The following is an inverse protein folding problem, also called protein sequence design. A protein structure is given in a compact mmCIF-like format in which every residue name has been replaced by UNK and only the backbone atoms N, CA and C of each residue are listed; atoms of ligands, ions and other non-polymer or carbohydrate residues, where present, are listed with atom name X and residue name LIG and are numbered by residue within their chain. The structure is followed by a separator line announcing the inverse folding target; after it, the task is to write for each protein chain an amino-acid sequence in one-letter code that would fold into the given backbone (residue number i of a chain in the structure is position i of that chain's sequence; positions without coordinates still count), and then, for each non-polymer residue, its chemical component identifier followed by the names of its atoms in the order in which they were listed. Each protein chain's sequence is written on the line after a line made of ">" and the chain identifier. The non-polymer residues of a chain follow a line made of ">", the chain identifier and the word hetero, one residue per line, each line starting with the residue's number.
data_IF_971006957720
#
_entry.id   IF_971006957720
#
_cell.length_a   1.000
_cell.length_b   1.000
_cell.length_c   1.000
_cell.angle_alpha   90.00
_cell.angle_beta   90.00
_cell.angle_gamma   90.00
#
_symmetry.space_group_name_H-M   'P 1'
#
loop_
_entity.id
_entity.type
_entity.pdbx_description
1 polymer ?
#
# COMPACT_ATOMS: atom_id res chain seq x y z
N UNK A 1 102.01 15.46 -51.25
CA UNK A 1 101.88 14.96 -50.11
C UNK A 1 100.46 15.20 -49.75
N UNK A 2 99.70 14.17 -50.15
CA UNK A 2 99.63 12.42 -50.46
C UNK A 2 99.50 11.68 -49.00
N UNK A 3 98.29 10.70 -48.68
CA UNK A 3 97.67 9.82 -47.88
C UNK A 3 96.42 10.78 -47.15
N UNK A 4 95.40 10.48 -46.98
CA UNK A 4 94.85 8.78 -47.12
C UNK A 4 95.15 7.97 -46.47
N UNK A 5 94.40 7.64 -45.34
CA UNK A 5 93.50 6.26 -45.09
C UNK A 5 92.68 6.54 -43.84
N UNK A 6 91.66 5.88 -43.30
CA UNK A 6 90.74 5.10 -44.03
C UNK A 6 89.52 4.72 -43.26
N UNK A 7 88.38 4.35 -43.47
CA UNK A 7 86.91 4.49 -43.01
C UNK A 7 87.12 2.88 -42.29
N UNK A 8 86.54 2.83 -41.18
CA UNK A 8 85.11 2.11 -41.36
C UNK A 8 84.02 2.17 -40.05
N UNK A 9 82.76 2.30 -39.82
CA UNK A 9 81.78 1.41 -39.72
C UNK A 9 80.39 2.04 -39.61
N UNK A 10 79.54 1.27 -40.47
CA UNK A 10 77.80 0.95 -40.57
C UNK A 10 77.69 1.17 -38.56
N UNK A 11 76.86 2.02 -38.76
CA UNK A 11 75.44 1.67 -37.30
C UNK A 11 73.88 2.03 -38.43
N UNK A 12 73.40 1.42 -38.76
CA UNK A 12 72.12 1.85 -38.77
C UNK A 12 71.29 1.64 -37.30
N UNK A 13 70.51 3.09 -37.00
CA UNK A 13 70.17 3.33 -36.51
C UNK A 13 68.71 4.11 -36.66
N UNK A 14 67.53 3.42 -37.33
CA UNK A 14 66.32 2.92 -36.65
C UNK A 14 66.05 4.58 -36.59
N UNK A 15 64.81 4.87 -37.11
CA UNK A 15 63.81 5.98 -37.31
C UNK A 15 62.60 5.27 -35.35
N UNK A 16 63.21 5.78 -34.28
CA UNK A 16 61.81 5.27 -33.60
C UNK A 16 60.96 6.36 -33.58
N UNK A 17 59.79 5.55 -33.93
CA UNK A 17 58.45 6.31 -33.87
C UNK A 17 58.28 6.29 -32.81
N UNK A 18 58.24 7.71 -31.81
CA UNK A 18 57.39 7.48 -30.56
C UNK A 18 56.33 7.11 -30.28
N UNK A 19 56.04 5.66 -29.80
CA UNK A 19 54.67 4.89 -29.63
C UNK A 19 53.44 5.69 -29.45
N UNK A 20 52.89 4.65 -29.61
CA UNK A 20 51.23 5.24 -30.01
C UNK A 20 50.60 5.33 -28.38
N UNK A 21 51.02 6.45 -27.78
CA UNK A 21 49.44 6.86 -26.95
C UNK A 21 48.62 6.97 -27.60
N UNK A 22 47.85 6.23 -26.75
CA UNK A 22 46.32 5.60 -27.28
C UNK A 22 45.80 7.06 -27.12
N UNK A 23 45.40 7.88 -28.15
CA UNK A 23 44.39 9.25 -28.13
C UNK A 23 43.28 8.62 -28.25
N UNK A 24 42.23 8.79 -26.79
CA UNK A 24 41.43 8.49 -26.57
C UNK A 24 40.37 8.83 -27.69
N UNK A 25 39.26 7.82 -27.76
CA UNK A 25 38.61 8.76 -29.25
C UNK A 25 38.34 9.92 -29.09
N UNK A 26 37.12 10.53 -30.55
CA UNK A 26 36.83 11.39 -30.45
C UNK A 26 35.13 11.51 -29.04
N UNK A 27 34.62 10.22 -29.08
CA UNK A 27 33.56 9.71 -28.57
C UNK A 27 33.77 9.67 -27.15
N UNK A 28 34.82 8.72 -26.66
CA UNK A 28 35.55 8.94 -25.65
C UNK A 28 35.75 9.72 -24.69
N UNK A 29 36.34 10.86 -25.58
CA UNK A 29 36.92 12.06 -24.65
C UNK A 29 35.80 13.27 -24.37
N UNK A 30 34.75 13.06 -25.66
CA UNK A 30 33.50 13.46 -24.62
C UNK A 30 32.50 13.05 -23.47
N UNK A 31 33.15 11.98 -23.56
CA UNK A 31 32.20 10.82 -22.49
C UNK A 31 32.69 11.92 -20.92
N UNK A 32 34.30 11.67 -21.23
CA UNK A 32 35.05 12.08 -20.08
C UNK A 32 34.96 13.47 -19.83
N UNK A 33 34.73 14.33 -20.89
CA UNK A 33 34.27 16.35 -20.79
C UNK A 33 33.24 15.79 -19.83
N UNK A 34 31.53 15.33 -20.38
CA UNK A 34 30.35 14.90 -19.44
C UNK A 34 30.40 14.69 -18.36
N UNK A 35 31.38 13.63 -17.85
CA UNK A 35 31.40 13.30 -16.53
C UNK A 35 32.22 14.35 -15.96
N UNK A 36 33.02 15.23 -15.84
CA UNK A 36 33.64 15.90 -15.29
C UNK A 36 32.95 17.26 -15.27
N UNK A 37 32.10 17.58 -16.46
CA UNK A 37 31.25 18.65 -16.13
C UNK A 37 29.98 17.63 -14.94
N UNK A 38 29.42 17.15 -15.19
CA UNK A 38 28.72 16.87 -14.31
C UNK A 38 29.25 16.56 -12.72
N UNK A 39 30.29 16.37 -13.04
CA UNK A 39 30.77 15.92 -11.72
C UNK A 39 31.08 17.57 -10.62
N UNK A 40 30.89 18.52 -11.44
CA UNK A 40 31.66 19.84 -11.26
C UNK A 40 30.23 20.22 -10.79
N UNK A 41 29.16 20.42 -11.41
CA UNK A 41 27.85 20.82 -11.29
C UNK A 41 27.01 19.74 -10.16
N UNK A 42 27.06 18.49 -10.65
CA UNK A 42 26.53 17.78 -9.17
C UNK A 42 26.55 18.24 -7.96
N UNK A 43 27.17 18.96 -7.02
CA UNK A 43 26.87 19.56 -5.69
C UNK A 43 25.68 20.40 -5.71
N UNK A 44 25.91 21.71 -6.03
CA UNK A 44 25.22 22.68 -6.80
C UNK A 44 23.64 22.14 -7.01
N UNK A 45 23.43 21.47 -7.90
CA UNK A 45 22.39 20.43 -8.71
C UNK A 45 21.68 19.69 -7.68
N UNK A 46 22.48 19.16 -6.77
CA UNK A 46 22.09 18.48 -5.75
C UNK A 46 21.11 19.34 -4.61
N UNK A 47 22.09 20.66 -4.21
CA UNK A 47 21.93 21.39 -3.25
C UNK A 47 20.35 22.22 -3.69
N UNK A 48 20.24 22.29 -4.74
CA UNK A 48 18.98 23.62 -5.71
C UNK A 48 17.82 22.25 -5.11
N UNK A 49 18.01 21.15 -5.91
CA UNK A 49 16.96 20.10 -5.39
C UNK A 49 16.95 20.44 -4.72
N UNK A 50 17.81 19.71 -3.35
CA UNK A 50 17.19 19.72 -1.79
C UNK A 50 16.67 20.93 -0.84
N UNK A 51 16.73 22.07 -2.09
CA UNK A 51 15.73 23.68 -1.45
C UNK A 51 15.02 23.57 -1.97
N UNK A 52 14.83 22.94 -3.05
CA UNK A 52 13.21 23.00 -3.92
C UNK A 52 12.35 21.67 -3.43
N UNK A 53 12.89 20.86 -2.76
CA UNK A 53 12.18 20.01 -1.91
C UNK A 53 11.63 20.17 -0.83
N UNK A 54 12.59 20.76 -0.31
CA UNK A 54 12.06 21.85 1.35
C UNK A 54 11.61 22.43 1.54
N UNK A 55 11.38 23.66 0.55
CA UNK A 55 10.46 24.55 -0.09
C UNK A 55 9.05 24.25 -0.23
N UNK A 56 8.56 22.75 -1.38
CA UNK A 56 7.57 22.39 -1.37
C UNK A 56 6.63 21.87 -0.49
N UNK A 57 7.60 21.27 0.86
CA UNK A 57 7.57 20.60 1.86
C UNK A 57 6.87 22.12 2.57
N UNK A 58 7.62 22.74 2.69
CA UNK A 58 7.09 24.21 3.80
C UNK A 58 5.69 24.54 3.07
N UNK A 59 5.81 24.82 1.63
CA UNK A 59 4.26 25.42 0.81
C UNK A 59 3.01 24.07 1.33
N UNK A 60 3.06 22.50 1.38
CA UNK A 60 2.38 21.88 1.59
C UNK A 60 1.67 21.61 3.08
N UNK A 61 2.90 22.10 3.75
CA UNK A 61 2.42 22.25 5.33
C UNK A 61 1.64 23.42 5.33
N UNK A 62 2.06 24.61 5.16
CA UNK A 62 1.33 25.93 4.87
C UNK A 62 -0.29 25.76 4.21
N UNK A 63 -0.50 24.68 3.50
CA UNK A 63 -1.82 24.77 3.02
C UNK A 63 -2.66 23.43 3.49
N UNK A 64 -1.90 22.86 4.88
CA UNK A 64 -2.59 21.59 5.69
C UNK A 64 -2.61 20.44 4.57
N UNK A 65 -1.46 20.32 3.47
CA UNK A 65 -2.10 18.79 2.93
C UNK A 65 -0.85 17.57 3.69
N UNK A 66 -1.81 16.76 3.70
CA UNK A 66 -1.31 15.23 4.58
C UNK A 66 0.20 15.28 3.75
N UNK A 67 1.70 15.22 4.53
CA UNK A 67 2.86 14.82 4.39
C UNK A 67 2.96 13.47 3.96
N UNK A 68 3.57 12.71 3.20
CA UNK A 68 4.30 11.40 3.03
C UNK A 68 4.80 11.25 4.31
N UNK A 69 5.21 10.48 4.80
CA UNK A 69 5.71 9.78 6.30
C UNK A 69 7.38 9.94 5.74
N UNK A 70 8.18 10.55 6.18
CA UNK A 70 9.58 10.44 6.25
C UNK A 70 10.00 8.95 6.74
N UNK A 71 11.24 8.82 5.71
CA UNK A 71 12.11 7.28 5.83
C UNK A 71 12.26 7.06 7.56
N UNK A 72 12.45 7.62 8.21
CA UNK A 72 12.26 7.88 9.67
C UNK A 72 11.52 7.09 10.84
N UNK A 73 10.42 7.76 10.47
CA UNK A 73 9.10 7.38 10.64
C UNK A 73 8.46 6.21 9.96
N UNK A 74 8.57 5.86 9.16
CA UNK A 74 8.43 4.24 8.12
C UNK A 74 9.39 3.19 9.11
N UNK A 75 10.59 3.83 9.17
CA UNK A 75 11.39 2.58 9.91
C UNK A 75 10.99 2.38 11.03
N UNK A 76 10.59 2.88 12.11
CA UNK A 76 10.17 2.78 13.31
C UNK A 76 8.65 2.46 13.21
N UNK A 77 7.77 2.50 11.92
CA UNK A 77 6.34 1.84 11.73
C UNK A 77 6.95 0.51 11.20
N UNK A 78 6.74 -0.30 12.32
CA UNK A 78 6.60 -1.94 11.71
C UNK A 78 5.50 -2.20 12.72
N UNK A 79 5.17 -3.44 11.93
CA UNK A 79 3.83 -4.56 12.25
C UNK A 79 3.96 -5.06 14.11
N UNK A 80 5.20 -5.37 14.11
CA UNK A 80 5.42 -5.67 15.32
C UNK A 80 5.24 -4.33 16.70
N UNK A 81 5.08 -3.19 16.17
CA UNK A 81 4.95 -2.31 17.23
C UNK A 81 3.67 -2.12 17.23
N UNK A 82 2.63 -2.45 15.83
CA UNK A 82 1.42 -1.70 15.84
C UNK A 82 0.63 -1.97 17.23
N UNK A 83 -0.63 -1.69 17.46
CA UNK A 83 -1.49 -1.85 18.29
C UNK A 83 -2.92 -2.49 17.18
N UNK A 84 -2.70 -2.80 16.23
CA UNK A 84 -3.65 -3.32 15.38
C UNK A 84 -3.22 -4.76 15.66
N UNK A 85 -4.02 -6.05 15.91
CA UNK A 85 -4.09 -7.36 15.85
C UNK A 85 -4.01 -8.16 14.97
N UNK A 86 -4.74 -7.34 13.76
CA UNK A 86 -6.21 -7.93 12.70
C UNK A 86 -4.99 -8.29 11.71
N UNK A 87 -4.76 -9.37 11.29
CA UNK A 87 -4.28 -10.35 10.51
C UNK A 87 -4.77 -10.40 8.62
N UNK A 88 -4.23 -9.94 7.93
CA UNK A 88 -4.66 -9.67 6.75
C UNK A 88 -3.87 -10.72 5.54
N UNK A 89 -3.59 -11.34 4.89
CA UNK A 89 -3.42 -12.41 4.08
C UNK A 89 -3.62 -12.34 2.82
N UNK A 90 -2.58 -12.18 2.03
CA UNK A 90 -2.87 -12.17 0.04
C UNK A 90 -2.30 -14.25 0.69
N UNK A 91 -3.47 -14.83 -0.38
CA UNK A 91 -3.34 -16.17 -0.27
C UNK A 91 -3.06 -16.38 -2.46
N UNK A 92 -1.07 -16.54 -2.21
CA UNK A 92 -0.85 -16.88 -3.54
C UNK A 92 -0.74 -18.47 -3.91
N UNK A 93 -1.84 -19.27 -3.24
CA UNK A 93 -1.89 -20.79 -3.80
C UNK A 93 -2.02 -20.92 -5.26
N UNK A 94 -3.40 -19.69 -5.82
CA UNK A 94 -3.56 -19.92 -6.89
C UNK A 94 -2.96 -19.28 -8.25
N UNK A 95 -1.53 -19.39 -8.20
CA UNK A 95 -0.12 -18.81 -9.25
C UNK A 95 -0.44 -19.90 -10.43
N UNK A 96 -1.10 -20.73 -10.54
CA UNK A 96 -1.62 -21.73 -11.98
C UNK A 96 -2.38 -21.20 -12.56
N UNK A 97 -3.21 -20.55 -11.65
CA UNK A 97 -4.43 -19.70 -12.30
C UNK A 97 -4.30 -18.44 -13.40
N UNK A 98 -3.14 -17.84 -13.35
CA UNK A 98 -2.55 -16.84 -14.20
C UNK A 98 -1.63 -16.55 -14.77
N UNK A 99 -1.31 -16.15 -15.98
CA UNK A 99 -0.49 -16.08 -16.84
C UNK A 99 0.82 -14.84 -16.46
N UNK A 100 1.63 -14.91 -17.00
CA UNK A 100 2.80 -13.96 -16.47
C UNK A 100 2.30 -12.71 -16.34
N UNK A 101 2.18 -12.11 -17.51
CA UNK A 101 1.02 -10.70 -16.63
C UNK A 101 0.57 -10.63 -16.19
N UNK A 102 -0.35 -11.29 -15.66
CA UNK A 102 -0.99 -11.44 -14.29
C UNK A 102 -0.54 -11.37 -12.92
N UNK A 103 0.51 -12.39 -12.96
CA UNK A 103 1.50 -12.46 -12.34
C UNK A 103 2.40 -10.97 -11.81
N UNK A 104 2.76 -10.64 -12.67
CA UNK A 104 3.29 -9.02 -12.60
C UNK A 104 2.11 -8.25 -12.37
N UNK A 105 1.01 -8.30 -12.09
CA UNK A 105 0.18 -6.76 -11.86
C UNK A 105 -0.25 -7.94 -10.40
N UNK A 106 -0.05 -8.91 -10.02
CA UNK A 106 -0.49 -9.34 -8.51
C UNK A 106 0.55 -8.91 -7.38
N UNK A 107 1.94 -9.37 -8.01
CA UNK A 107 2.93 -8.65 -7.36
C UNK A 107 3.39 -6.92 -7.53
N UNK A 108 2.28 -6.60 -8.34
CA UNK A 108 2.76 -4.94 -8.11
C UNK A 108 1.37 -4.85 -7.55
N UNK A 109 0.10 -5.55 -7.01
CA UNK A 109 -0.26 -4.94 -5.92
C UNK A 109 -0.06 -5.39 -4.77
N UNK A 110 0.38 -6.24 -4.72
CA UNK A 110 1.46 -7.03 -2.94
C UNK A 110 2.09 -5.73 -3.05
N UNK A 111 3.43 -5.05 -3.85
CA UNK A 111 3.68 -4.15 -3.40
C UNK A 111 2.72 -2.90 -2.82
N UNK A 112 1.93 -2.37 -3.57
CA UNK A 112 0.87 -0.96 -3.20
C UNK A 112 0.39 -1.11 -1.84
N UNK A 113 -0.15 -2.72 -1.54
CA UNK A 113 -0.86 -3.27 -0.07
C UNK A 113 0.59 -2.82 0.91
N UNK A 114 1.77 -3.42 0.87
CA UNK A 114 2.85 -3.48 1.67
C UNK A 114 3.26 -1.61 2.12
N UNK A 115 3.41 -0.93 0.54
CA UNK A 115 3.13 0.59 0.88
C UNK A 115 2.24 1.32 1.48
N UNK A 116 0.85 0.51 1.84
CA UNK A 116 -0.10 1.47 2.37
C UNK A 116 -0.06 0.97 3.47
N UNK A 117 0.43 -0.25 3.81
CA UNK A 117 0.65 -0.61 5.07
C UNK A 117 1.67 -0.10 6.21
N UNK A 118 2.39 -0.17 5.76
CA UNK A 118 3.59 0.84 6.05
C UNK A 118 3.81 2.29 6.50
N UNK A 119 2.14 2.70 5.31
CA UNK A 119 2.05 4.43 6.20
C UNK A 119 0.83 4.05 6.83
N UNK A 120 0.15 3.34 7.57
CA UNK A 120 -0.89 3.88 8.16
C UNK A 120 -0.15 4.35 9.17
N UNK A 121 -1.42 4.61 10.14
CA UNK A 121 -0.62 4.58 11.60
C UNK A 121 -0.48 3.74 12.39
N UNK A 122 -1.24 2.28 12.33
CA UNK A 122 -1.39 1.38 12.93
C UNK A 122 -1.24 -0.15 11.73
N UNK A 123 -0.12 -0.62 11.50
CA UNK A 123 0.33 -1.63 10.32
C UNK A 123 -0.61 -2.77 10.71
N UNK A 124 -1.65 -2.96 9.89
CA UNK A 124 -2.03 -4.33 10.15
C UNK A 124 -1.06 -5.52 9.75
N UNK A 125 -1.51 -7.02 10.49
CA UNK A 125 -0.17 -7.77 10.67
C UNK A 125 -0.11 -8.65 9.37
N UNK A 126 0.74 -8.44 7.87
CA UNK A 126 0.61 -8.59 6.61
C UNK A 126 1.16 -9.64 6.59
N UNK A 127 0.62 -10.80 5.82
CA UNK A 127 0.91 -11.83 5.15
C UNK A 127 0.62 -12.01 3.78
N UNK A 128 1.72 -12.78 3.20
CA UNK A 128 1.59 -13.20 2.21
C UNK A 128 1.91 -15.16 1.45
N UNK A 129 0.71 -15.91 1.52
CA UNK A 129 1.26 -17.11 1.54
C UNK A 129 1.10 -17.72 0.47
N UNK A 130 1.45 -19.25 0.51
CA UNK A 130 1.54 -20.36 -0.62
C UNK A 130 2.17 -19.49 -1.64
N UNK A 131 3.28 -19.05 -1.37
CA UNK A 131 4.23 -18.20 -2.30
C UNK A 131 5.24 -19.56 -3.06
N UNK A 132 4.85 -19.37 -4.52
CA UNK A 132 5.81 -20.46 -5.39
C UNK A 132 5.67 -20.13 -6.69
N UNK A 133 6.67 -20.81 -7.34
CA UNK A 133 6.43 -20.86 -8.45
C UNK A 133 7.04 -19.52 -9.27
N UNK A 134 5.46 -19.22 -10.25
CA UNK A 134 6.33 -17.45 -11.07
C UNK A 134 6.30 -16.65 -10.23
N UNK A 135 4.94 -16.53 -8.94
CA UNK A 135 4.86 -15.23 -8.08
C UNK A 135 6.14 -15.07 -7.29
N UNK A 136 6.81 -16.78 -6.97
CA UNK A 136 8.19 -16.44 -6.11
C UNK A 136 9.22 -15.59 -7.31
N UNK A 137 9.36 -16.59 -8.26
CA UNK A 137 10.22 -15.92 -8.94
C UNK A 137 10.73 -14.54 -9.25
N UNK A 138 8.80 -14.14 -9.50
CA UNK A 138 8.84 -12.45 -9.95
C UNK A 138 9.31 -11.33 -8.55
N UNK A 139 8.66 -12.02 -7.42
CA UNK A 139 9.01 -11.70 -6.13
C UNK A 139 10.77 -11.45 -5.90
N UNK A 140 11.15 -12.41 -6.34
CA UNK A 140 12.70 -12.31 -6.45
C UNK A 140 13.64 -11.37 -7.22
N UNK A 141 12.93 -11.14 -8.85
CA UNK A 141 13.40 -9.96 -9.65
C UNK A 141 13.32 -8.74 -8.87
N UNK A 142 12.23 -8.02 -7.44
CA UNK A 142 12.66 -6.82 -7.17
C UNK A 142 13.81 -7.16 -6.05
N UNK A 143 14.40 -7.97 -5.78
CA UNK A 143 15.35 -8.11 -4.70
C UNK A 143 15.43 -7.70 -3.55
N UNK A 144 14.63 -6.94 -3.15
CA UNK A 144 14.92 -6.21 -1.88
C UNK A 144 13.40 -6.73 -1.17
N UNK A 145 12.56 -7.65 -1.42
CA UNK A 145 11.38 -7.89 -0.94
C UNK A 145 11.28 -8.62 0.36
N UNK A 146 12.37 -9.52 0.61
CA UNK A 146 13.16 -10.07 2.14
C UNK A 146 13.19 -9.03 3.34
N UNK A 147 13.21 -8.08 2.82
CA UNK A 147 13.68 -7.20 3.78
C UNK A 147 12.64 -6.09 4.13
N UNK A 148 11.39 -6.50 3.53
CA UNK A 148 9.93 -5.76 4.01
C UNK A 148 9.16 -6.41 5.17
N UNK A 149 8.82 -5.65 5.91
CA UNK A 149 8.14 -5.89 7.18
C UNK A 149 6.40 -6.49 6.75
N UNK A 150 6.82 -8.21 6.29
CA UNK A 150 5.12 -8.85 5.72
C UNK A 150 6.47 -10.18 6.00
N UNK A 151 5.00 -10.99 6.34
CA UNK A 151 5.37 -12.14 6.31
C UNK A 151 5.43 -13.06 5.14
N UNK A 152 6.39 -13.29 4.10
CA UNK A 152 5.97 -13.92 2.89
C UNK A 152 6.69 -15.99 3.94
N UNK A 153 6.01 -16.58 2.47
CA UNK A 153 5.74 -17.86 2.88
C UNK A 153 5.59 -18.57 1.89
N UNK A 154 5.85 -20.31 1.45
CA UNK A 154 4.85 -21.07 0.89
C UNK A 154 4.54 -21.55 1.54
N UNK A 155 4.27 -21.83 2.90
CA UNK A 155 3.03 -22.47 3.43
C UNK A 155 1.48 -22.07 3.25
N UNK A 156 0.76 -23.07 3.37
CA UNK A 156 -0.61 -22.83 3.59
C UNK A 156 -1.07 -21.86 4.20
N UNK A 157 -1.86 -20.67 4.14
CA UNK A 157 -2.48 -19.96 5.68
C UNK A 157 -3.32 -21.00 6.83
N UNK A 158 -3.78 -22.35 6.34
CA UNK A 158 -4.17 -22.95 7.60
C UNK A 158 -3.48 -23.81 8.16
N UNK A 159 -1.96 -23.59 7.50
CA UNK A 159 -0.43 -23.97 8.74
C UNK A 159 -0.39 -23.16 9.44
N UNK A 160 -0.83 -21.87 9.09
CA UNK A 160 0.10 -21.01 10.11
C UNK A 160 -1.38 -20.47 11.16
N UNK A 161 -2.48 -20.10 10.55
CA UNK A 161 -3.71 -19.59 11.82
C UNK A 161 -4.30 -20.76 12.00
N UNK A 162 -5.44 -21.04 13.19
CA UNK A 162 -6.30 -21.69 13.96
C UNK A 162 -7.65 -21.79 12.65
N UNK A 163 -8.21 -23.05 12.43
CA UNK A 163 -9.42 -22.40 11.25
C UNK A 163 -10.29 -21.89 12.03
N UNK A 164 -10.59 -21.43 12.75
CA UNK A 164 -11.72 -20.87 14.05
C UNK A 164 -11.31 -19.64 13.49
N UNK A 165 -10.10 -18.74 13.87
CA UNK A 165 -9.53 -17.54 13.29
C UNK A 165 -9.57 -16.99 11.76
N UNK A 166 -9.80 -18.14 10.84
CA UNK A 166 -10.03 -17.31 9.52
C UNK A 166 -10.82 -17.49 8.99
N UNK A 167 -10.95 -16.07 8.38
CA UNK A 167 -12.18 -15.44 7.12
C UNK A 167 -11.37 -15.36 6.40
N UNK A 168 -11.92 -16.34 4.54
CA UNK A 168 -11.73 -15.83 3.56
C UNK A 168 -12.97 -15.23 2.85
N UNK A 169 -12.47 -13.83 2.30
CA UNK A 169 -13.07 -13.01 1.36
C UNK A 169 -13.09 -13.20 0.49
N UNK A 170 -14.31 -13.36 -0.15
CA UNK A 170 -15.11 -13.36 -1.09
C UNK A 170 -16.37 -13.24 -1.47
N UNK A 171 -16.61 -12.27 -2.94
CA UNK A 171 -17.48 -11.63 -3.40
C UNK A 171 -18.97 -13.01 -3.49
N UNK A 172 -18.69 -13.77 -3.58
CA UNK A 172 -19.62 -14.91 -3.80
C UNK A 172 -20.29 -15.34 -2.63
N UNK A 173 -19.50 -15.08 -1.42
CA UNK A 173 -19.85 -15.53 -0.11
C UNK A 173 -21.25 -15.02 0.41
N UNK A 174 -22.05 -15.98 0.77
CA UNK A 174 -23.45 -15.64 0.88
C UNK A 174 -23.50 -14.77 2.93
N UNK A 175 -22.14 -14.87 3.23
CA UNK A 175 -21.93 -14.32 4.99
C UNK A 175 -21.62 -12.98 4.32
N UNK A 176 -21.84 -11.65 5.09
CA UNK A 176 -21.62 -10.26 4.81
C UNK A 176 -20.55 -10.31 6.23
N UNK A 177 -19.67 -9.72 5.97
CA UNK A 177 -18.50 -9.23 6.84
C UNK A 177 -19.26 -7.81 7.67
N UNK A 178 -19.85 -7.97 8.72
CA UNK A 178 -20.06 -6.44 9.79
C UNK A 178 -19.11 -6.17 10.08
N UNK A 179 -18.12 -6.51 10.90
CA UNK A 179 -16.97 -6.03 11.55
C UNK A 179 -15.51 -6.58 11.68
N UNK A 180 -14.76 -6.25 11.54
CA UNK A 180 -13.00 -7.02 12.00
C UNK A 180 -12.76 -7.30 13.52
N UNK A 181 -12.80 -8.04 13.52
CA UNK A 181 -12.23 -8.98 14.80
C UNK A 181 -10.62 -8.97 14.81
N UNK A 182 -10.49 -8.56 16.01
CA UNK A 182 -8.99 -8.56 16.95
C UNK A 182 -8.56 -9.79 16.61
N UNK A 183 -7.31 -10.13 16.07
CA UNK A 183 -6.43 -11.32 16.07
C UNK A 183 -7.19 -12.36 15.02
N UNK A 184 -8.14 -12.67 14.12
CA UNK A 184 -8.47 -12.81 13.12
C UNK A 184 -7.86 -12.47 12.03
N UNK A 185 -7.83 -13.51 11.20
CA UNK A 185 -7.10 -13.68 9.78
C UNK A 185 -7.48 -13.37 8.32
N UNK A 186 -8.08 -12.51 8.07
CA UNK A 186 -8.47 -12.35 6.82
C UNK A 186 -8.15 -12.29 5.45
N UNK A 187 -8.54 -13.24 4.57
CA UNK A 187 -7.82 -13.71 3.51
C UNK A 187 -8.80 -13.27 2.37
N UNK A 188 -7.36 -12.92 1.10
CA UNK A 188 -7.73 -12.37 0.29
C UNK A 188 -7.33 -13.14 -0.82
N UNK A 189 -7.77 -13.65 -1.90
CA UNK A 189 -7.14 -14.34 -2.74
C UNK A 189 -6.21 -13.41 -3.94
N UNK A 190 -4.89 -14.23 -4.13
CA UNK A 190 -4.35 -13.23 -4.70
C UNK A 190 -3.88 -13.81 -5.71
N UNK A 191 -5.18 -13.42 -6.83
CA UNK A 191 -5.58 -13.47 -8.01
C UNK A 191 -6.11 -12.39 -8.63
N UNK A 192 -5.21 -12.90 -10.24
CA UNK A 192 -5.70 -11.75 -11.17
C UNK A 192 -6.38 -12.06 -12.22
N UNK A 193 -7.72 -12.01 -12.76
CA UNK A 193 -7.93 -13.44 -13.48
C UNK A 193 -9.01 -12.41 -14.30
N UNK A 194 -9.37 -11.01 -13.83
CA UNK A 194 -10.48 -10.52 -14.67
C UNK A 194 -12.15 -10.64 -14.19
N UNK A 195 -11.92 -11.97 -13.34
CA UNK A 195 -13.31 -12.80 -12.41
C UNK A 195 -13.77 -13.43 -13.72
N UNK A 196 -12.62 -14.18 -14.18
CA UNK A 196 -12.96 -15.43 -15.13
C UNK A 196 -13.32 -16.71 -14.37
N UNK A 197 -12.40 -16.55 -13.16
CA UNK A 197 -13.12 -17.93 -11.95
C UNK A 197 -13.91 -17.85 -10.94
N UNK A 198 -15.06 -17.34 -11.54
CA UNK A 198 -16.30 -17.09 -10.58
C UNK A 198 -16.32 -18.21 -9.39
N UNK A 199 -16.40 -17.10 -8.21
CA UNK A 199 -16.77 -17.98 -6.97
C UNK A 199 -14.87 -19.13 -6.61
N UNK A 200 -14.07 -19.31 -7.49
CA UNK A 200 -13.11 -20.16 -6.99
C UNK A 200 -12.36 -19.95 -5.43
N UNK A 201 -12.62 -18.65 -4.63
CA UNK A 201 -11.85 -18.78 -3.48
C UNK A 201 -13.68 -18.54 -2.61
N UNK A 202 -14.48 -18.83 -3.15
CA UNK A 202 -15.68 -18.80 -2.21
C UNK A 202 -15.63 -20.49 -2.30
N UNK A 203 -15.25 -21.45 -3.23
CA UNK A 203 -15.55 -23.23 -3.35
C UNK A 203 -14.51 -23.32 -2.28
N UNK A 204 -12.66 -22.79 -2.51
CA UNK A 204 -11.93 -23.44 -1.98
C UNK A 204 -12.34 -23.16 -0.29
N UNK A 205 -12.73 -21.75 0.01
CA UNK A 205 -13.13 -21.25 1.48
C UNK A 205 -14.09 -22.70 2.42
N UNK A 206 -15.07 -22.83 1.20
CA UNK A 206 -16.13 -23.99 1.87
C UNK A 206 -15.48 -25.32 1.90
N UNK A 207 -14.55 -25.75 0.55
CA UNK A 207 -13.37 -27.27 0.94
C UNK A 207 -13.26 -27.40 1.84
N UNK A 208 -12.21 -25.94 1.95
CA UNK A 208 -11.13 -26.20 3.35
C UNK A 208 -11.52 -26.06 4.87
N UNK A 209 -12.88 -26.11 4.44
CA UNK A 209 -13.63 -25.64 6.12
C UNK A 209 -13.78 -24.65 6.64
N UNK A 210 -13.12 -23.15 6.44
CA UNK A 210 -12.97 -21.93 6.96
C UNK A 210 -13.66 -20.95 6.70
N UNK A 211 -14.35 -20.14 7.42
CA UNK A 211 -15.65 -19.34 7.65
C UNK A 211 -14.66 -18.11 6.23
N UNK A 212 -16.28 -17.55 5.69
CA UNK A 212 -15.92 -16.72 4.75
C UNK A 212 -16.94 -15.87 4.85
N UNK A 213 -17.03 -14.73 3.94
CA UNK A 213 -17.65 -13.61 4.30
C UNK A 213 -17.48 -12.83 2.58
N UNK A 214 -18.33 -12.09 2.48
CA UNK A 214 -18.26 -10.96 1.95
C UNK A 214 -18.28 -9.11 2.19
N UNK A 215 -17.54 -8.68 1.74
CA UNK A 215 -17.41 -7.17 2.16
C UNK A 215 -18.92 -6.35 2.17
N UNK A 216 -19.15 -5.47 2.84
CA UNK A 216 -20.58 -5.23 2.98
C UNK A 216 -21.04 -4.12 1.82
N UNK A 217 -20.86 -4.20 0.59
CA UNK A 217 -20.41 -3.07 -0.26
C UNK A 217 -21.86 -2.90 -0.97
N UNK A 218 -22.89 -3.90 -0.69
CA UNK A 218 -24.16 -3.76 -1.37
C UNK A 218 -24.61 -2.65 -0.38
N UNK A 219 -24.48 -3.01 0.77
CA UNK A 219 -25.33 -1.94 1.93
C UNK A 219 -25.36 -0.59 1.95
N UNK A 220 -23.62 0.17 1.35
CA UNK A 220 -23.48 1.46 1.82
C UNK A 220 -23.01 1.78 0.97
N UNK A 221 -23.07 1.18 -1.01
CA UNK A 221 -22.72 1.59 -1.90
C UNK A 221 -23.18 1.04 -3.01
N UNK A 222 -24.62 1.78 -3.79
CA UNK A 222 -25.32 1.58 -5.23
C UNK A 222 -23.83 1.43 -6.42
N UNK A 223 -23.19 0.21 -6.54
CA UNK A 223 -22.59 0.31 -7.77
C UNK A 223 -23.63 -0.48 -9.07
N UNK A 224 -23.81 0.38 -10.03
CA UNK A 224 -23.94 -0.05 -11.70
C UNK A 224 -22.72 -1.39 -12.24
N UNK A 225 -21.89 -1.48 -11.39
CA UNK A 225 -20.62 -2.47 -12.41
C UNK A 225 -20.57 -3.49 -11.17
N UNK A 226 -19.85 -4.42 -11.89
CA UNK A 226 -19.54 -5.48 -10.82
C UNK A 226 -18.79 -5.28 -9.46
N UNK A 227 -19.37 -6.15 -8.09
CA UNK A 227 -18.65 -6.05 -6.91
C UNK A 227 -17.28 -6.77 -6.62
N UNK A 228 -16.48 -7.08 -7.41
CA UNK A 228 -15.25 -7.76 -7.70
C UNK A 228 -14.60 -6.59 -7.61
N UNK A 229 -13.68 -6.58 -6.64
CA UNK A 229 -12.61 -5.40 -6.77
C UNK A 229 -11.19 -6.40 -6.50
N UNK A 230 -10.06 -5.18 -6.54
CA UNK A 230 -8.80 -6.01 -6.90
C UNK A 230 -8.27 -6.11 -5.32
N UNK A 231 -7.42 -6.34 -5.70
CA UNK A 231 -6.56 -7.47 -4.44
C UNK A 231 -5.83 -5.94 -3.26
N UNK A 232 -5.53 -4.82 -3.97
CA UNK A 232 -5.09 -3.81 -3.27
C UNK A 232 -6.19 -3.22 -3.03
N UNK A 233 -7.50 -2.78 -3.21
CA UNK A 233 -8.57 -2.01 -2.88
C UNK A 233 -8.79 -2.66 -1.67
N UNK A 234 -9.31 -4.22 -1.78
CA UNK A 234 -9.86 -4.78 -0.74
C UNK A 234 -8.74 -4.63 0.80
N UNK A 235 -7.63 -4.48 0.23
CA UNK A 235 -6.51 -4.57 1.42
C UNK A 235 -6.67 -3.18 1.86
N UNK A 236 -6.35 -2.30 1.19
CA UNK A 236 -6.65 -0.50 1.50
C UNK A 236 -8.11 -0.36 2.36
N UNK A 237 -9.33 -0.86 2.06
CA UNK A 237 -10.52 -0.88 2.64
C UNK A 237 -10.23 -1.41 3.88
N UNK A 238 -10.08 -2.69 3.93
CA UNK A 238 -10.00 -2.90 5.44
C UNK A 238 -8.48 -2.46 6.00
N UNK A 239 -7.33 -2.13 5.59
CA UNK A 239 -6.76 -1.47 6.47
C UNK A 239 -7.54 0.24 6.84
N UNK A 240 -8.24 0.62 6.26
CA UNK A 240 -8.88 1.81 6.04
C UNK A 240 -10.09 1.66 7.65
N UNK A 241 -10.97 0.72 7.64
CA UNK A 241 -11.91 0.18 8.56
C UNK A 241 -10.56 -0.24 9.80
N UNK A 242 -9.88 -0.47 9.86
CA UNK A 242 -9.37 -0.79 11.00
C UNK A 242 -8.67 0.38 12.12
N UNK A 243 -9.01 2.06 10.64
CA UNK A 243 -8.24 2.92 11.79
C UNK A 243 -9.72 3.62 11.62
N UNK A 244 -11.32 3.47 11.03
CA UNK A 244 -12.41 4.65 11.04
C UNK A 244 -13.52 3.52 11.85
N UNK A 245 -13.78 2.30 11.92
CA UNK A 245 -14.74 1.41 12.28
C UNK A 245 -15.74 2.12 11.55
N UNK A 246 -15.60 2.39 9.69
CA UNK A 246 -16.83 2.78 9.21
C UNK A 246 -16.48 2.37 8.41
N UNK A 247 -17.37 1.71 7.56
CA UNK A 247 -17.28 0.51 6.28
C UNK A 247 -17.57 1.99 5.13
N UNK A 248 -18.26 2.72 5.22
CA UNK A 248 -18.70 3.81 4.10
C UNK A 248 -17.55 4.81 4.07
N UNK A 249 -16.81 5.39 5.07
CA UNK A 249 -16.02 6.11 5.05
C UNK A 249 -14.47 5.14 4.26
N UNK A 250 -14.66 4.30 4.53
CA UNK A 250 -13.71 2.86 3.97
C UNK A 250 -13.70 3.13 2.59
N UNK A 251 -15.06 3.02 2.07
CA UNK A 251 -15.38 2.38 0.69
C UNK A 251 -15.15 3.89 0.04
N UNK A 252 -15.31 4.77 0.42
CA UNK A 252 -15.11 6.70 -0.39
C UNK A 252 -13.78 6.66 -0.25
N UNK A 253 -12.81 5.95 1.06
CA UNK A 253 -11.85 6.45 0.91
C UNK A 253 -10.70 6.08 -0.49
N UNK A 254 -11.08 5.08 -0.73
CA UNK A 254 -10.50 3.72 -1.52
C UNK A 254 -11.37 3.56 -2.75
N UNK A 255 -12.23 3.39 -3.08
CA UNK A 255 -12.70 3.43 -4.20
C UNK A 255 -12.99 4.82 -5.44
N UNK A 256 -12.37 4.92 -6.66
CA UNK A 256 -12.88 6.09 -7.03
C UNK A 256 -14.23 6.51 -7.52
N UNK A 257 -14.69 8.09 -7.18
CA UNK A 257 -16.16 8.14 -7.47
C UNK A 257 -16.42 8.17 -8.56
N UNK A 258 -15.81 8.18 -9.56
CA UNK A 258 -16.34 7.72 -10.97
C UNK A 258 -16.57 6.02 -11.26
N UNK A 259 -16.65 5.42 -10.59
CA UNK A 259 -17.61 3.54 -9.90
C UNK A 259 -18.71 4.29 -9.62
N UNK A 260 -19.78 5.30 -9.86
CA UNK A 260 -20.82 5.63 -9.78
C UNK A 260 -21.01 5.15 -8.08
N UNK A 261 -19.96 5.27 -7.03
CA UNK A 261 -20.38 4.94 -5.24
C UNK A 261 -21.46 5.99 -5.20
N UNK A 262 -22.71 5.81 -5.16
CA UNK A 262 -22.96 6.87 -4.54
C UNK A 262 -23.22 6.41 -3.01
N UNK A 263 -23.31 6.97 -1.84
CA UNK A 263 -23.56 6.80 -0.40
C UNK A 263 -25.36 5.84 -1.02
N UNK A 264 -25.60 4.88 -0.08
CA UNK A 264 -27.36 4.80 -0.01
C UNK A 264 -27.63 5.58 1.18
N UNK A 265 -28.09 6.33 1.14
CA UNK A 265 -29.29 7.51 2.31
C UNK A 265 -29.75 6.19 3.33
N UNK A 266 -30.00 6.46 4.13
CA UNK A 266 -30.27 6.11 5.25
C UNK A 266 -31.92 6.33 5.20
N UNK A 267 -32.92 5.81 4.19
CA UNK A 267 -34.61 6.22 4.65
C UNK A 267 -34.77 7.62 4.25
N UNK A 268 -35.49 7.85 3.01
CA UNK A 268 -36.50 8.65 2.84
C UNK A 268 -37.24 7.74 2.29
N UNK A 269 -38.90 8.12 2.64
CA UNK A 269 -39.85 7.90 2.07
C UNK A 269 -40.47 8.47 0.90
N UNK A 270 -41.19 7.65 0.50
CA UNK A 270 -42.19 7.87 -0.67
C UNK A 270 -43.11 9.42 -0.32
N UNK A 271 -42.58 9.95 -1.44
CA UNK A 271 -43.84 10.98 -2.17
C UNK A 271 -43.76 11.41 -4.14
N UNK A 272 -44.44 10.75 -4.32
CA UNK A 272 -44.89 10.71 -5.77
C UNK A 272 -45.47 12.10 -6.17
N UNK A 273 -44.61 12.92 -6.84
CA UNK A 273 -45.06 13.56 -7.40
C UNK A 273 -45.21 13.77 -8.97
N UNK A 274 -46.02 13.39 -9.84
CA UNK A 274 -46.24 13.57 -11.54
C UNK A 274 -45.92 14.76 -12.00
N UNK A 275 -45.42 15.11 -12.71
CA UNK A 275 -46.07 16.36 -13.59
C UNK A 275 -45.29 15.54 -14.74
N UNK A 276 -46.29 15.46 -15.92
CA UNK A 276 -46.12 15.14 -17.28
C UNK A 276 -46.27 16.44 -18.16
N UNK A 277 -45.06 16.67 -19.30
CA UNK A 277 -45.50 17.32 -19.99
C UNK A 277 -44.72 16.51 -21.54
N UNK A 278 -45.94 16.81 -22.60
CA UNK A 278 -45.58 16.11 -23.60
C UNK A 278 -44.93 16.92 -25.22
N UNK A 279 -44.92 16.46 -26.47
CA UNK A 279 -44.27 16.82 -27.64
C UNK A 279 -42.98 16.76 -27.59
N UNK A 280 -42.06 16.34 -28.62
CA UNK A 280 -43.02 15.64 -30.02
C UNK A 280 -41.81 15.02 -31.17
N UNK A 281 -42.00 14.16 -31.58
CA UNK A 281 -41.57 13.61 -32.99
C UNK A 281 -40.36 14.14 -33.77
N UNK A 282 -39.67 13.57 -34.15
CA UNK A 282 -39.84 13.02 -35.73
C UNK A 282 -38.04 12.92 -36.11
N UNK A 283 -37.57 11.83 -36.56
CA UNK A 283 -36.89 11.32 -37.51
C UNK A 283 -35.12 11.08 -37.23
N UNK A 284 -34.46 10.19 -37.81
CA UNK A 284 -33.45 10.51 -38.76
C UNK A 284 -32.28 9.44 -38.77
N UNK A 285 -31.82 8.19 -38.76
CA UNK A 285 -30.70 7.06 -38.98
C UNK A 285 -29.80 8.16 -39.32
N UNK A 286 -28.67 6.96 -39.05
CA UNK A 286 -27.49 6.18 -40.22
C UNK A 286 -26.09 6.13 -39.30
N UNK A 287 -25.89 4.74 -39.50
CA UNK A 287 -24.89 3.98 -39.55
C UNK A 287 -23.08 4.61 -39.52
N UNK A 288 -22.57 4.90 -38.83
CA UNK A 288 -21.00 4.60 -38.50
C UNK A 288 -19.80 3.82 -38.10
N UNK A 289 -19.19 2.66 -38.45
CA UNK A 289 -18.46 1.60 -37.77
C UNK A 289 -17.24 3.05 -38.22
N UNK A 290 -16.49 3.01 -37.04
CA UNK A 290 -14.94 2.78 -37.89
C UNK A 290 -14.45 3.18 -36.09
N UNK A 291 -13.00 1.61 -36.13
CA UNK A 291 -12.07 1.45 -35.83
C UNK A 291 -11.23 2.83 -34.97
N UNK A 292 -10.34 3.37 -33.97
CA UNK A 292 -8.92 3.09 -34.28
C UNK A 292 -8.47 3.36 -32.48
N UNK A 293 -7.35 3.09 -32.71
CA UNK A 293 -6.42 2.31 -31.47
C UNK A 293 -5.40 3.29 -30.88
N UNK A 294 -5.38 3.35 -29.43
CA UNK A 294 -4.73 3.59 -28.66
C UNK A 294 -3.62 4.91 -28.97
N UNK A 295 -3.37 5.91 -27.41
CA UNK A 295 -2.72 4.65 -26.60
C UNK A 295 -2.92 5.37 -24.93
N UNK A 296 -2.48 4.65 -24.04
CA UNK A 296 -2.54 5.81 -22.88
C UNK A 296 -2.02 7.03 -22.15
N UNK A 297 -2.67 7.42 -21.56
CA UNK A 297 -1.47 8.36 -20.30
C UNK A 297 -2.35 8.86 -19.05
N UNK A 298 -1.90 8.75 -17.87
CA UNK A 298 -1.94 9.50 -17.03
C UNK A 298 -3.29 9.79 -15.83
N UNK A 299 -2.75 8.57 -15.03
CA UNK A 299 -3.68 9.45 -13.61
C UNK A 299 -3.33 10.46 -12.98
N UNK A 300 -4.67 11.36 -12.75
CA UNK A 300 -4.51 12.62 -11.84
C UNK A 300 -5.94 12.17 -10.42
N UNK A 301 -5.09 11.51 -9.75
CA UNK A 301 -6.59 11.48 -8.28
C UNK A 301 -6.33 12.99 -8.07
N UNK A 302 -7.23 13.81 -8.24
CA UNK A 302 -7.55 14.95 -7.61
C UNK A 302 -8.63 14.83 -5.77
N UNK A 303 -7.98 14.43 -5.15
CA UNK A 303 -8.36 14.25 -3.91
C UNK A 303 -9.32 15.87 -3.46
N UNK A 304 -10.33 15.79 -3.50
CA UNK A 304 -10.94 17.23 -3.57
C UNK A 304 -11.05 16.94 -1.72
N UNK A 305 -11.10 17.59 -0.81
CA UNK A 305 -11.41 18.50 0.66
C UNK A 305 -13.26 18.87 0.50
N UNK A 306 -13.96 18.07 1.16
CA UNK A 306 -14.79 18.29 1.76
C UNK A 306 -14.80 19.17 3.09
N UNK A 307 -14.83 20.48 3.25
CA UNK A 307 -15.18 21.05 4.51
C UNK A 307 -16.94 21.38 4.37
N UNK A 308 -17.64 21.57 4.97
CA UNK A 308 -19.02 22.35 5.26
C UNK A 308 -19.93 21.44 5.76
N UNK A 309 -20.09 20.42 6.58
CA UNK A 309 -21.68 20.67 7.45
C UNK A 309 -22.00 21.89 8.53
N UNK A 310 -22.16 22.96 8.62
CA UNK A 310 -22.53 23.78 9.71
C UNK A 310 -23.45 22.74 10.96
N UNK A 311 -23.22 22.29 11.79
CA UNK A 311 -24.52 22.07 12.66
C UNK A 311 -24.89 23.17 13.42
N UNK A 312 -26.26 23.99 13.72
CA UNK A 312 -27.14 24.53 13.61
C UNK A 312 -28.23 23.64 14.47
N UNK A 313 -27.75 23.63 15.76
CA UNK A 313 -29.28 22.68 16.13
C UNK A 313 -29.27 23.65 17.65
N UNK A 314 -30.54 24.75 17.63
CA UNK A 314 -30.72 25.77 18.76
C UNK A 314 -31.73 24.66 20.10
N UNK A 315 -31.30 25.40 21.21
CA UNK A 315 -32.08 25.06 22.56
C UNK A 315 -31.91 23.89 23.23
N UNK A 316 -32.29 23.11 24.61
CA UNK A 316 -32.65 24.36 25.87
C UNK A 316 -31.88 23.91 27.24
N UNK A 317 -31.87 24.91 27.67
CA UNK A 317 -31.38 25.04 29.69
C UNK A 317 -31.94 23.84 30.30
N UNK A 318 -31.64 23.16 31.18
CA UNK A 318 -31.66 23.15 32.50
C UNK A 318 -30.91 23.28 33.68
N UNK A 319 -30.73 24.55 34.52
CA UNK A 319 -29.79 24.32 35.49
C UNK A 319 -29.55 23.41 36.13
N UNK A 320 -28.38 23.48 37.35
CA UNK A 320 -28.26 23.68 38.55
C UNK A 320 -26.63 23.29 39.12
N UNK A 321 -26.43 23.85 40.44
CA UNK A 321 -25.65 23.93 41.16
C UNK A 321 -24.51 23.74 41.34
N UNK A 322 -23.71 24.58 41.71
CA UNK A 322 -22.54 24.70 43.08
C UNK A 322 -22.04 23.23 43.67
N UNK A 323 -20.90 23.30 43.70
CA UNK A 323 -20.62 23.08 44.68
C UNK A 323 -18.48 22.82 44.87
N UNK A 324 -17.62 23.53 45.42
CA UNK A 324 -16.39 23.11 45.17
C UNK A 324 -15.83 22.86 46.78
N UNK A 325 -15.24 21.65 46.80
CA UNK A 325 -14.39 21.54 47.63
C UNK A 325 -13.04 21.11 47.66
N UNK A 326 -12.27 22.22 48.05
CA UNK A 326 -10.39 21.91 47.92
C UNK A 326 -9.96 21.09 49.41
N UNK A 327 -8.81 20.48 49.22
CA UNK A 327 -7.96 19.67 50.15
C UNK A 327 -8.12 18.52 50.77
N UNK A 328 -7.16 17.49 51.31
CA UNK A 328 -5.74 18.35 51.42
C UNK A 328 -5.31 16.51 51.69
N UNK A 329 -3.90 16.74 51.36
CA UNK A 329 -2.67 15.88 51.77
C UNK A 329 -3.15 14.84 53.24
N UNK A 330 -2.45 13.62 53.04
CA UNK A 330 -1.77 13.49 54.42
C UNK A 330 -1.01 12.06 54.03
N UNK A 331 0.41 12.06 54.32
CA UNK A 331 1.40 10.48 54.53
C UNK A 331 1.61 9.88 55.55
N UNK A 332 1.34 8.93 56.18
CA UNK A 332 2.14 8.57 56.85
C UNK A 332 2.31 6.79 56.94
N UNK A 333 3.79 6.77 56.76
CA UNK A 333 4.44 5.61 57.13
C UNK A 333 4.91 4.89 58.56
N UNK A 334 4.72 3.79 58.61
CA UNK A 334 5.02 3.36 60.11
C UNK A 334 4.49 2.27 60.32
N UNK A 335 5.10 0.71 61.12
CA UNK A 335 6.24 0.07 60.98
C UNK A 335 5.68 -1.43 61.78
N UNK A 336 6.85 -2.55 61.66
CA UNK A 336 7.34 -2.99 62.45
C UNK A 336 6.00 -4.00 63.35
N UNK A 337 5.49 -5.08 63.21
CA UNK A 337 7.08 -6.58 64.07
C UNK A 337 6.75 -7.76 63.78
N UNK A 338 8.13 -8.21 63.98
CA UNK A 338 8.52 -10.03 63.63
C UNK A 338 7.91 -10.72 64.98
N UNK A 339 7.84 -11.66 64.79
CA UNK A 339 8.07 -13.05 65.30
C UNK A 339 8.52 -14.09 64.33
N UNK A 340 9.96 -14.60 65.30
CA UNK A 340 10.45 -15.69 64.73
C UNK A 340 9.69 -16.96 65.27
N UNK A 341 10.00 -18.07 65.29
CA UNK A 341 10.69 -19.56 66.00
C UNK A 341 9.62 -20.62 65.18
N UNK A 342 11.04 -21.81 64.26
CA UNK A 342 11.32 -22.70 64.87
C UNK A 342 10.83 -23.96 64.99
N UNK A 343 11.01 -25.03 64.39
CA UNK A 343 10.74 -26.72 64.70
C UNK A 343 10.17 -27.60 63.79
N UNK A 344 10.50 -28.32 63.58
CA UNK A 344 11.64 -29.54 63.62
C UNK A 344 10.75 -30.61 62.96
N UNK A 345 12.11 -31.51 61.83
CA UNK A 345 12.27 -33.13 61.53
C UNK A 345 10.87 -33.08 59.95
N UNK A 346 11.80 -34.16 59.29
CA UNK A 346 12.56 -34.95 59.31
C UNK A 346 12.18 -36.26 58.63
N UNK A 347 12.94 -36.89 57.49
CA UNK A 347 12.20 -38.15 56.93
C UNK A 347 11.74 -38.20 55.75
N UNK A 348 11.98 -38.98 54.40
CA UNK A 348 13.33 -39.73 54.33
C UNK A 348 13.55 -39.59 52.86
#
# INVERSE_FOLDING_TARGET
>A
MEQVCDNPQSAKEETQEPEMSATMSKKQLRRQQRQEKWLSIKAEVRAKEKQRKKQKRREALERGDTMAPTRKKLRSNTMAKSSCKTSVVIDCSLDSYMGEKDIMKLVKQIQFCYSSNRRSQNPMQFFVTGVQGQTESRLQCIGDYQNWDVNFTNKDYCDIFEKKDIVYLSSESDNVLQELEPEKAYIIGGLVDHNHHKGLCHALAVEKGVSHAQLPISEYLDMKTRKVLTINHVFDILLKYTETKDWLQSFCAVLPQRKGAQAKGAGETSSQTETKTSDGCVSGGVSGDESDSGPEDSSASNIIQCSDIVNDNSTASVDDGETREQLSNVSVKDQVESTDLSSDVGKS
#
